data_IF_698555884656
#
_entry.id   IF_698555884656
#
_cell.length_a   1.000
_cell.length_b   1.000
_cell.length_c   1.000
_cell.angle_alpha   90.00
_cell.angle_beta   90.00
_cell.angle_gamma   90.00
#
_symmetry.space_group_name_H-M   'P 1'
#
loop_
_entity.id
_entity.type
_entity.pdbx_description
1 polymer ?
#
# COMPACT_ATOMS: atom_id res chain seq x y z
N UNK A 1 9.63 -14.29 -17.11
CA UNK A 1 7.95 -13.68 -17.77
C UNK A 1 7.61 -13.96 -19.09
N UNK A 2 7.25 -15.30 -19.47
CA UNK A 2 6.87 -15.84 -20.74
C UNK A 2 5.36 -15.32 -21.25
N UNK A 3 5.59 -14.08 -22.03
CA UNK A 3 4.74 -14.02 -23.09
C UNK A 3 4.22 -15.33 -24.14
N UNK A 4 3.00 -15.57 -23.89
CA UNK A 4 2.10 -16.68 -24.85
C UNK A 4 1.17 -15.79 -25.78
N UNK A 5 1.51 -15.91 -26.94
CA UNK A 5 1.01 -14.91 -28.05
C UNK A 5 0.23 -15.73 -28.48
N UNK A 6 -0.55 -15.77 -28.44
CA UNK A 6 -2.44 -16.59 -29.09
C UNK A 6 -1.91 -16.34 -30.34
N UNK A 7 -1.61 -16.71 -31.44
CA UNK A 7 -1.54 -16.50 -32.78
C UNK A 7 -3.27 -16.81 -32.84
N UNK A 8 -3.69 -16.13 -33.34
CA UNK A 8 -4.81 -16.26 -33.89
C UNK A 8 -5.10 -16.04 -35.48
N UNK A 9 -5.30 -17.85 -35.75
CA UNK A 9 -5.62 -18.39 -37.64
C UNK A 9 -6.66 -17.43 -38.07
N UNK A 10 -6.37 -16.74 -38.70
CA UNK A 10 -7.65 -16.03 -39.56
C UNK A 10 -7.93 -17.38 -40.54
N UNK A 11 -8.88 -17.97 -40.33
CA UNK A 11 -9.26 -19.29 -41.44
C UNK A 11 -9.47 -18.14 -42.85
N UNK A 12 -9.11 -18.71 -43.79
CA UNK A 12 -9.26 -18.16 -45.29
C UNK A 12 -10.90 -18.46 -45.44
N UNK A 13 -11.71 -17.27 -45.82
CA UNK A 13 -13.01 -17.31 -46.26
C UNK A 13 -13.55 -18.27 -47.84
N UNK A 14 -12.22 -18.91 -48.29
CA UNK A 14 -12.92 -19.47 -49.41
C UNK A 14 -12.92 -20.95 -49.00
N UNK A 15 -12.78 -21.77 -48.85
CA UNK A 15 -12.59 -23.27 -48.76
C UNK A 15 -13.87 -23.62 -48.14
N UNK A 16 -15.40 -24.62 -48.98
CA UNK A 16 -16.10 -25.38 -48.29
C UNK A 16 -16.64 -26.22 -47.08
N UNK A 17 -16.53 -25.24 -45.87
CA UNK A 17 -17.11 -25.30 -44.78
C UNK A 17 -18.60 -26.71 -44.98
N UNK A 18 -18.68 -27.51 -44.65
CA UNK A 18 -19.32 -28.60 -44.73
C UNK A 18 -20.61 -27.69 -43.51
N UNK A 19 -21.99 -27.26 -44.13
CA UNK A 19 -23.14 -27.03 -43.29
C UNK A 19 -23.07 -27.84 -41.99
N UNK A 20 -22.85 -29.35 -41.95
CA UNK A 20 -22.06 -30.06 -40.91
C UNK A 20 -21.47 -29.50 -39.41
N UNK A 21 -20.54 -28.85 -40.40
CA UNK A 21 -19.43 -28.47 -39.04
C UNK A 21 -19.63 -26.84 -38.69
N UNK A 22 -20.76 -26.22 -39.53
CA UNK A 22 -20.94 -24.79 -38.85
C UNK A 22 -22.33 -25.32 -37.78
N UNK A 23 -23.35 -25.86 -38.31
CA UNK A 23 -23.94 -26.90 -37.43
C UNK A 23 -23.95 -27.12 -36.09
N UNK A 24 -22.40 -27.56 -35.62
CA UNK A 24 -21.88 -27.92 -35.08
C UNK A 24 -20.98 -26.82 -34.13
N UNK A 25 -20.26 -25.88 -34.45
CA UNK A 25 -19.81 -25.14 -33.85
C UNK A 25 -20.61 -24.12 -33.45
N UNK A 26 -21.61 -23.96 -33.99
CA UNK A 26 -23.26 -23.41 -33.49
C UNK A 26 -23.55 -23.75 -32.18
N UNK A 27 -23.77 -25.17 -31.82
CA UNK A 27 -24.49 -25.77 -30.65
C UNK A 27 -22.92 -26.09 -30.04
N UNK A 28 -22.17 -25.61 -30.31
CA UNK A 28 -20.70 -25.84 -29.40
C UNK A 28 -21.15 -24.55 -28.63
N UNK A 29 -21.23 -23.15 -29.58
CA UNK A 29 -21.17 -22.26 -28.65
C UNK A 29 -22.37 -21.36 -28.00
N UNK A 30 -23.51 -22.32 -28.38
CA UNK A 30 -24.64 -22.17 -27.62
C UNK A 30 -24.93 -22.72 -25.71
N UNK A 31 -24.06 -24.13 -26.30
CA UNK A 31 -23.95 -24.50 -24.65
C UNK A 31 -22.68 -23.79 -24.27
N UNK A 32 -21.90 -23.07 -24.34
CA UNK A 32 -21.09 -22.72 -23.87
C UNK A 32 -21.67 -20.73 -23.35
N UNK A 33 -22.24 -20.78 -24.07
CA UNK A 33 -23.08 -19.44 -23.84
C UNK A 33 -23.95 -19.67 -22.49
N UNK A 34 -25.02 -21.02 -22.54
CA UNK A 34 -25.69 -21.23 -21.34
C UNK A 34 -25.27 -21.49 -20.17
N UNK A 35 -24.04 -22.69 -20.66
CA UNK A 35 -23.14 -22.69 -19.25
C UNK A 35 -22.60 -21.37 -18.30
N UNK A 36 -22.03 -20.20 -19.02
CA UNK A 36 -21.44 -19.06 -19.05
C UNK A 36 -22.67 -18.17 -17.76
N UNK A 37 -23.65 -18.05 -18.78
CA UNK A 37 -24.81 -17.94 -18.05
C UNK A 37 -25.70 -18.50 -16.36
N UNK A 38 -25.43 -19.76 -16.65
CA UNK A 38 -25.36 -20.51 -15.36
C UNK A 38 -24.62 -20.49 -14.60
N UNK A 39 -23.03 -19.97 -14.77
CA UNK A 39 -21.97 -19.23 -13.47
C UNK A 39 -22.13 -17.92 -13.18
N UNK A 40 -22.79 -17.26 -14.30
CA UNK A 40 -23.15 -15.94 -13.59
C UNK A 40 -24.25 -16.11 -12.38
N UNK A 41 -25.20 -16.47 -12.41
CA UNK A 41 -26.34 -16.33 -11.87
C UNK A 41 -26.30 -17.17 -10.49
N UNK A 42 -24.97 -18.25 -10.55
CA UNK A 42 -24.67 -18.83 -9.30
C UNK A 42 -23.75 -18.24 -8.64
N UNK A 43 -22.97 -16.69 -9.32
CA UNK A 43 -21.92 -16.25 -8.92
C UNK A 43 -23.03 -14.99 -7.98
N UNK A 44 -23.92 -14.27 -8.80
CA UNK A 44 -24.58 -13.70 -8.17
C UNK A 44 -25.39 -13.59 -7.45
N UNK A 45 -26.06 -14.83 -7.20
CA UNK A 45 -26.22 -15.62 -5.86
C UNK A 45 -25.55 -15.88 -5.21
N UNK A 46 -24.41 -15.86 -5.08
CA UNK A 46 -23.21 -15.73 -3.89
C UNK A 46 -22.67 -14.56 -3.33
N UNK A 47 -22.58 -13.89 -4.33
CA UNK A 47 -22.65 -12.24 -3.80
C UNK A 47 -23.96 -11.72 -3.00
N UNK A 48 -24.68 -11.65 -3.52
CA UNK A 48 -26.11 -11.49 -2.76
C UNK A 48 -25.80 -12.07 -1.70
N UNK A 49 -25.56 -13.52 -1.08
CA UNK A 49 -25.55 -13.63 0.48
C UNK A 49 -24.43 -13.48 1.08
N UNK A 50 -23.24 -12.92 0.43
CA UNK A 50 -21.61 -12.62 0.82
C UNK A 50 -22.73 -11.19 1.45
N UNK A 51 -23.09 -9.85 0.72
CA UNK A 51 -23.64 -8.85 1.21
C UNK A 51 -24.39 -9.40 2.05
N UNK A 52 -25.60 -10.31 2.08
CA UNK A 52 -26.24 -10.15 3.31
C UNK A 52 -25.77 -10.52 4.53
N UNK A 53 -24.68 -10.89 4.71
CA UNK A 53 -23.54 -11.57 6.21
C UNK A 53 -22.84 -10.63 6.18
N UNK A 54 -22.15 -9.68 5.14
CA UNK A 54 -21.07 -8.88 5.70
C UNK A 54 -21.37 -7.71 5.43
N UNK A 55 -22.47 -7.22 4.45
CA UNK A 55 -22.75 -5.60 4.32
C UNK A 55 -22.89 -5.76 2.93
N UNK A 56 -23.31 -4.58 2.24
CA UNK A 56 -23.35 -3.94 1.18
C UNK A 56 -21.58 -3.19 0.84
N UNK A 57 -21.62 -4.09 -0.42
CA UNK A 57 -19.79 -4.13 -1.09
C UNK A 57 -18.72 -4.85 -0.54
N UNK A 58 -19.19 -5.69 0.22
CA UNK A 58 -18.24 -6.95 0.39
C UNK A 58 -17.48 -7.37 -0.74
N UNK A 59 -18.52 -7.05 -1.47
CA UNK A 59 -17.56 -7.63 -2.98
C UNK A 59 -17.89 -7.05 -4.48
N UNK A 60 -17.09 -6.60 -5.09
CA UNK A 60 -17.54 -4.90 -6.08
C UNK A 60 -16.89 -5.93 -6.75
N UNK A 61 -17.23 -5.52 -8.55
CA UNK A 61 -16.46 -5.11 -9.68
C UNK A 61 -15.57 -4.09 -9.67
N UNK A 62 -14.06 -4.37 -9.61
CA UNK A 62 -13.03 -3.35 -9.88
C UNK A 62 -13.34 -2.37 -10.87
N UNK A 63 -13.78 -3.05 -12.44
CA UNK A 63 -14.30 -1.80 -13.52
C UNK A 63 -15.80 -1.16 -13.15
N UNK A 64 -16.18 -1.20 -11.72
CA UNK A 64 -17.29 -0.69 -11.76
C UNK A 64 -17.32 1.06 -11.77
N UNK A 65 -17.83 1.79 -12.66
CA UNK A 65 -17.81 3.38 -11.99
C UNK A 65 -18.38 4.08 -10.81
N UNK A 66 -18.63 3.10 -9.91
CA UNK A 66 -19.06 3.70 -8.59
C UNK A 66 -18.19 3.29 -7.72
N UNK A 67 -17.01 2.46 -8.22
CA UNK A 67 -15.45 2.17 -7.55
C UNK A 67 -14.63 3.28 -8.07
N UNK A 68 -15.15 4.74 -8.17
CA UNK A 68 -13.86 5.48 -8.45
C UNK A 68 -13.69 5.68 -6.63
N UNK A 69 -12.07 4.85 -6.53
CA UNK A 69 -11.39 5.46 -5.29
C UNK A 69 -10.87 6.82 -6.14
N UNK A 70 -11.42 7.75 -5.28
CA UNK A 70 -10.87 9.14 -5.05
C UNK A 70 -9.73 9.09 -3.86
N UNK A 71 -8.58 8.67 -4.37
CA UNK A 71 -7.35 8.44 -3.53
C UNK A 71 -6.27 9.86 -3.23
N UNK A 72 -7.29 10.36 -1.96
CA UNK A 72 -6.08 11.63 -1.54
C UNK A 72 -4.64 11.44 -1.54
N UNK A 73 -4.00 12.20 -2.01
CA UNK A 73 -2.64 11.63 -1.59
C UNK A 73 -1.30 12.88 -0.86
N UNK A 74 -0.29 12.59 -0.53
CA UNK A 74 0.64 14.00 -0.30
C UNK A 74 1.50 14.05 -1.06
N UNK A 75 2.13 14.96 -2.18
CA UNK A 75 2.85 15.21 -2.29
C UNK A 75 4.27 14.74 -1.98
N UNK A 76 5.07 14.04 -2.32
CA UNK A 76 6.65 14.24 -2.39
C UNK A 76 7.66 15.09 -2.02
N UNK A 77 7.12 16.27 -2.41
CA UNK A 77 8.03 17.40 -2.76
C UNK A 77 8.85 17.18 -4.11
N UNK A 78 8.86 16.16 -4.88
CA UNK A 78 10.12 15.88 -5.83
C UNK A 78 8.93 15.59 -7.18
N UNK A 79 8.60 16.52 -8.10
CA UNK A 79 7.80 16.33 -9.54
C UNK A 79 8.01 15.28 -10.26
N UNK A 80 9.58 14.93 -10.27
CA UNK A 80 9.79 13.11 -11.28
C UNK A 80 9.18 12.12 -10.48
N UNK A 81 8.98 12.10 -9.57
CA UNK A 81 8.75 10.88 -8.26
C UNK A 81 7.23 11.47 -8.52
N UNK A 82 6.71 11.90 -8.29
CA UNK A 82 5.57 12.33 -7.97
C UNK A 82 4.25 12.18 -9.44
N UNK A 83 4.99 12.38 -10.85
CA UNK A 83 4.73 11.78 -11.79
C UNK A 83 5.14 10.28 -11.95
N UNK A 84 6.16 9.87 -11.55
CA UNK A 84 6.63 8.10 -11.61
C UNK A 84 5.48 7.16 -10.92
N UNK A 85 4.80 7.74 -9.54
CA UNK A 85 3.77 7.39 -8.74
C UNK A 85 2.63 7.01 -9.06
N UNK A 86 2.30 8.07 -10.76
CA UNK A 86 0.65 7.89 -11.09
C UNK A 86 -0.36 8.82 -10.16
N UNK A 87 -0.04 9.17 -9.03
CA UNK A 87 -1.06 9.56 -8.49
C UNK A 87 -0.64 11.05 -8.22
N UNK A 88 0.10 11.29 -8.39
CA UNK A 88 0.66 12.84 -7.81
C UNK A 88 1.51 13.05 -6.64
N UNK A 89 1.79 11.75 -6.25
CA UNK A 89 2.00 11.56 -4.51
C UNK A 89 2.10 10.26 -4.01
N UNK A 90 2.47 10.18 -2.91
CA UNK A 90 2.16 9.18 -2.18
C UNK A 90 0.15 8.90 -1.25
N UNK A 91 -0.52 7.80 -1.20
CA UNK A 91 -1.68 7.64 -0.96
C UNK A 91 -1.86 7.97 0.44
N UNK A 92 -2.85 8.23 1.25
CA UNK A 92 -3.12 8.81 2.36
C UNK A 92 -3.44 7.68 2.93
N UNK A 93 -3.67 7.37 4.12
CA UNK A 93 -4.20 6.45 5.07
C UNK A 93 -3.82 5.49 4.71
N UNK A 94 -2.68 5.05 4.42
CA UNK A 94 -1.73 4.03 3.99
C UNK A 94 -0.30 4.20 4.57
N UNK A 95 0.05 2.63 4.81
CA UNK A 95 1.74 2.39 5.44
C UNK A 95 2.59 2.25 4.30
N UNK A 96 3.38 3.31 4.29
CA UNK A 96 4.27 3.54 2.70
C UNK A 96 6.11 3.18 3.29
N UNK A 97 6.78 2.26 2.80
CA UNK A 97 8.04 1.86 3.10
C UNK A 97 9.01 2.68 2.31
N UNK A 98 9.67 3.60 2.39
CA UNK A 98 11.11 4.09 1.48
C UNK A 98 12.11 2.75 2.02
N UNK A 99 12.60 1.96 1.19
CA UNK A 99 13.70 1.45 1.34
C UNK A 99 14.82 2.02 0.31
N UNK A 100 16.34 1.58 0.77
CA UNK A 100 17.64 2.06 0.02
C UNK A 100 18.79 1.96 0.77
N UNK A 101 20.18 1.70 -0.13
CA UNK A 101 21.07 1.86 0.85
C UNK A 101 20.87 2.98 1.40
N UNK A 102 22.41 3.16 2.71
CA UNK A 102 22.84 4.26 3.59
C UNK A 102 23.23 5.17 2.42
N UNK A 103 22.39 6.64 3.21
CA UNK A 103 22.92 7.93 2.20
C UNK A 103 22.29 8.04 0.95
N UNK A 104 21.38 7.16 0.82
CA UNK A 104 20.25 7.31 -0.59
C UNK A 104 19.51 8.15 -0.49
N UNK A 105 19.32 9.33 0.59
CA UNK A 105 18.13 10.03 0.67
C UNK A 105 17.03 9.82 1.20
N UNK A 106 16.76 8.29 2.08
CA UNK A 106 15.70 8.23 2.70
C UNK A 106 14.78 9.04 3.70
N UNK A 107 15.55 9.42 4.33
CA UNK A 107 15.06 10.56 5.48
C UNK A 107 14.54 11.88 4.69
N UNK A 108 15.46 12.36 3.46
CA UNK A 108 15.81 13.27 2.68
C UNK A 108 13.82 13.45 1.99
N UNK A 109 13.52 12.45 1.45
CA UNK A 109 12.25 12.67 1.15
C UNK A 109 11.08 12.27 1.41
N UNK A 110 11.48 11.85 3.23
CA UNK A 110 10.34 11.85 4.49
C UNK A 110 10.57 13.00 4.91
N UNK A 111 11.33 13.67 5.55
CA UNK A 111 11.16 15.52 5.43
C UNK A 111 10.71 16.02 4.52
N UNK A 112 10.77 15.89 3.05
CA UNK A 112 9.84 16.61 1.92
C UNK A 112 8.39 16.35 2.20
N UNK A 113 8.21 15.08 2.53
CA UNK A 113 6.33 14.69 2.60
C UNK A 113 6.16 15.29 3.91
N UNK A 114 7.10 15.64 4.52
CA UNK A 114 6.32 16.70 5.95
C UNK A 114 6.11 17.71 5.54
N UNK A 115 7.32 18.38 4.90
CA UNK A 115 7.13 19.99 4.54
C UNK A 115 5.82 19.65 3.59
N UNK A 116 5.51 19.27 3.07
CA UNK A 116 4.50 19.49 2.23
C UNK A 116 3.15 18.95 2.75
N UNK A 117 3.03 18.30 3.56
CA UNK A 117 1.99 18.12 4.38
C UNK A 117 1.66 19.11 5.41
N UNK A 118 2.63 20.02 6.24
CA UNK A 118 2.70 21.13 6.66
C UNK A 118 2.22 22.33 5.78
N UNK A 119 2.54 22.55 5.00
CA UNK A 119 1.97 23.33 3.86
C UNK A 119 0.95 23.38 3.63
N UNK A 120 0.40 22.28 3.22
CA UNK A 120 -1.29 21.92 3.63
C UNK A 120 -1.94 22.06 5.00
N UNK A 121 -1.47 22.68 6.05
CA UNK A 121 -2.18 22.95 7.17
C UNK A 121 -2.29 21.75 7.75
N UNK A 122 -1.35 20.75 7.72
CA UNK A 122 -0.99 19.11 8.43
C UNK A 122 -0.38 19.49 9.38
N UNK A 123 -0.67 18.45 10.29
CA UNK A 123 0.07 18.00 11.40
C UNK A 123 1.01 16.59 11.49
N UNK A 124 2.27 17.06 11.40
CA UNK A 124 3.34 15.83 11.73
C UNK A 124 4.25 15.49 13.03
N UNK A 125 4.36 13.86 12.78
CA UNK A 125 4.90 13.31 14.18
C UNK A 125 6.19 13.15 13.33
N UNK A 126 7.60 12.86 13.88
CA UNK A 126 8.18 12.51 13.70
C UNK A 126 9.05 11.63 15.03
N UNK A 127 9.01 9.83 14.65
CA UNK A 127 9.75 8.67 15.42
C UNK A 127 11.09 8.70 15.13
N UNK A 128 12.07 9.16 15.80
CA UNK A 128 13.60 9.13 15.53
C UNK A 128 14.33 8.29 16.41
N UNK A 129 14.22 7.04 16.10
CA UNK A 129 14.80 5.86 16.81
C UNK A 129 16.43 5.76 16.41
N UNK A 130 16.95 6.65 15.36
CA UNK A 130 18.36 6.99 15.17
C UNK A 130 19.32 7.79 16.35
N UNK A 131 18.23 8.76 16.78
CA UNK A 131 18.99 9.81 17.29
C UNK A 131 19.54 10.86 15.92
N UNK A 132 19.15 11.06 15.12
CA UNK A 132 20.39 11.55 13.84
C UNK A 132 19.34 12.89 13.40
N UNK A 133 18.56 13.09 13.19
CA UNK A 133 17.15 14.43 12.64
C UNK A 133 18.29 15.61 12.91
N UNK A 134 18.98 16.11 11.99
CA UNK A 134 19.22 17.69 12.40
C UNK A 134 18.22 18.63 11.96
N UNK A 135 18.12 18.99 13.11
CA UNK A 135 16.52 20.23 12.80
C UNK A 135 17.28 21.39 11.92
N UNK A 136 18.30 21.74 11.58
CA UNK A 136 18.97 22.67 10.58
C UNK A 136 18.77 22.21 9.41
N UNK A 137 18.83 20.92 8.79
CA UNK A 137 18.59 20.72 8.06
C UNK A 137 16.97 20.16 7.63
N UNK A 138 16.42 19.91 8.53
CA UNK A 138 14.66 19.84 8.18
C UNK A 138 14.17 21.07 8.03
N UNK A 139 14.90 22.58 8.75
CA UNK A 139 14.29 23.34 8.07
C UNK A 139 15.09 23.80 6.80
N UNK A 140 16.21 23.96 6.29
CA UNK A 140 16.38 24.51 5.27
C UNK A 140 15.33 23.03 3.90
N UNK A 141 14.90 22.43 4.21
CA UNK A 141 14.29 21.40 3.69
C UNK A 141 12.75 22.23 3.38
N UNK A 142 12.17 22.90 4.35
CA UNK A 142 11.34 23.40 4.52
C UNK A 142 10.57 23.02 5.63
N UNK A 143 10.99 21.84 6.10
CA UNK A 143 9.91 21.52 7.15
C UNK A 143 9.95 23.20 8.45
N UNK A 144 8.44 22.93 9.22
CA UNK A 144 8.14 23.57 10.41
C UNK A 144 8.63 23.10 11.09
N UNK A 145 9.67 23.16 11.85
CA UNK A 145 10.06 22.69 13.12
C UNK A 145 9.66 22.90 14.82
N UNK A 146 9.00 23.72 14.61
CA UNK A 146 8.27 24.60 15.84
C UNK A 146 6.84 23.87 16.04
N UNK A 147 6.52 23.66 14.48
CA UNK A 147 4.95 22.48 14.72
C UNK A 147 5.48 21.18 14.27
N UNK A 148 6.81 20.89 14.46
CA UNK A 148 6.78 18.86 14.28
C UNK A 148 6.90 18.47 15.57
N UNK A 149 6.20 17.80 16.27
CA UNK A 149 6.10 16.99 17.09
C UNK A 149 7.36 15.62 16.88
N UNK A 150 8.36 15.25 17.43
CA UNK A 150 9.55 14.85 17.53
C UNK A 150 9.18 13.80 18.74
N UNK A 151 9.42 12.61 18.46
CA UNK A 151 9.62 11.34 19.81
C UNK A 151 11.61 10.42 19.44
N UNK A 152 12.04 10.72 20.73
CA UNK A 152 12.88 9.66 20.31
C UNK A 152 13.15 8.69 21.19
N UNK A 153 12.54 7.55 21.09
CA UNK A 153 12.54 6.16 21.80
C UNK A 153 13.58 5.74 22.38
N UNK A 154 13.89 5.02 23.46
CA UNK A 154 14.58 3.72 24.10
C UNK A 154 14.68 2.96 23.23
N UNK A 155 13.63 2.22 22.97
CA UNK A 155 13.18 0.71 22.22
C UNK A 155 12.04 0.94 21.44
N UNK A 156 12.45 -0.19 20.82
CA UNK A 156 11.04 -0.44 19.17
C UNK A 156 9.93 -0.45 19.98
N UNK A 157 9.44 -1.43 21.08
CA UNK A 157 7.66 -1.15 21.73
C UNK A 157 7.28 0.11 21.74
N UNK A 158 8.05 0.66 22.42
CA UNK A 158 7.82 2.43 22.69
C UNK A 158 8.30 2.81 22.16
N UNK A 159 8.70 3.25 20.64
CA UNK A 159 8.10 3.76 19.32
C UNK A 159 6.80 3.27 19.19
N UNK A 160 6.53 2.27 18.30
CA UNK A 160 5.63 1.57 17.92
C UNK A 160 4.64 1.77 18.92
N UNK A 161 4.24 2.40 20.18
CA UNK A 161 3.57 2.55 21.04
C UNK A 161 2.81 3.93 21.12
N UNK A 162 3.85 5.15 21.04
CA UNK A 162 3.86 5.99 20.78
C UNK A 162 3.01 6.21 19.27
N UNK A 163 3.74 5.61 18.29
CA UNK A 163 3.03 5.85 16.85
C UNK A 163 1.32 5.32 17.04
N UNK A 164 1.53 4.01 17.25
CA UNK A 164 -0.07 3.66 17.40
C UNK A 164 -1.42 4.81 18.31
N UNK A 165 -0.44 5.10 19.11
CA UNK A 165 -1.33 6.44 20.02
C UNK A 165 -1.39 7.89 18.95
N UNK A 166 -0.39 8.15 18.59
CA UNK A 166 -0.88 9.10 17.58
C UNK A 166 -1.98 8.93 16.19
N UNK A 167 -1.62 8.11 15.58
CA UNK A 167 -2.59 7.23 14.81
C UNK A 167 -4.11 7.43 15.48
N UNK A 168 -4.39 6.79 16.36
CA UNK A 168 -5.25 6.51 16.93
C UNK A 168 -6.16 7.97 17.31
N UNK A 169 -5.24 9.04 17.50
CA UNK A 169 -5.71 10.10 18.33
C UNK A 169 -6.36 10.89 17.06
N UNK A 170 -6.19 10.23 15.67
CA UNK A 170 -7.09 11.15 14.59
C UNK A 170 -6.67 12.73 14.03
N UNK A 171 -5.43 13.13 14.58
CA UNK A 171 -5.31 14.64 14.83
C UNK A 171 -3.70 14.75 14.26
N UNK A 172 -2.97 13.48 13.49
CA UNK A 172 -1.83 13.44 12.80
C UNK A 172 -1.96 13.17 11.33
N UNK A 173 -1.35 13.91 10.67
CA UNK A 173 -1.76 13.32 9.16
C UNK A 173 -0.35 12.95 8.36
N UNK A 174 0.62 12.65 9.33
CA UNK A 174 1.62 11.85 8.53
C UNK A 174 2.66 11.86 9.67
N UNK A 175 2.90 10.31 9.75
CA UNK A 175 3.83 9.88 11.02
C UNK A 175 4.88 9.53 10.34
N UNK A 176 6.16 10.03 10.77
CA UNK A 176 7.36 9.13 10.02
C UNK A 176 8.20 8.60 10.88
N UNK A 177 8.59 7.00 10.93
CA UNK A 177 9.53 6.16 11.68
C UNK A 177 10.91 6.02 11.43
N UNK A 178 11.64 6.99 11.61
CA UNK A 178 12.83 6.50 11.05
C UNK A 178 14.12 6.15 11.89
N UNK A 179 14.64 4.75 11.55
CA UNK A 179 14.59 3.89 11.21
C UNK A 179 13.52 2.48 11.62
N UNK A 180 12.87 1.85 10.93
CA UNK A 180 12.44 0.44 11.74
C UNK A 180 14.00 -0.37 11.84
N UNK A 181 15.13 -0.10 11.22
CA UNK A 181 16.49 -1.10 11.61
C UNK A 181 16.96 -0.47 13.12
N UNK A 182 16.68 0.74 13.59
CA UNK A 182 16.93 1.37 14.18
C UNK A 182 16.07 0.98 16.15
N UNK A 183 14.75 0.16 15.16
CA UNK A 183 14.09 -0.45 16.37
C UNK A 183 14.41 -1.41 17.24
N UNK A 184 15.32 -1.57 18.23
CA UNK A 184 15.15 -2.63 19.09
C UNK A 184 14.79 -3.06 20.11
N UNK A 185 14.49 -4.23 19.76
CA UNK A 185 13.03 -4.92 20.99
C UNK A 185 13.71 -4.44 22.29
N UNK A 186 13.31 -4.32 23.34
CA UNK A 186 13.50 -4.44 25.07
C UNK A 186 13.89 -5.73 25.12
N UNK A 187 13.34 -6.85 24.93
CA UNK A 187 14.32 -7.97 25.38
C UNK A 187 15.61 -8.09 24.93
N UNK A 188 15.42 -8.01 23.62
CA UNK A 188 17.19 -7.37 23.05
C UNK A 188 18.44 -6.97 24.27
N UNK A 189 17.44 -5.49 24.51
CA UNK A 189 18.57 -4.51 25.14
C UNK A 189 18.40 -5.19 26.54
N UNK A 190 17.35 -5.55 27.26
CA UNK A 190 17.56 -5.93 28.33
C UNK A 190 18.16 -7.93 28.83
N UNK A 191 18.83 -7.91 27.10
CA UNK A 191 19.35 -9.78 27.53
C UNK A 191 20.90 -9.81 27.55
N UNK A 192 21.74 -10.60 27.64
CA UNK A 192 23.13 -10.33 27.62
C UNK A 192 23.93 -10.54 26.70
N UNK A 193 25.00 -10.19 26.14
CA UNK A 193 25.88 -10.41 25.28
C UNK A 193 25.75 -12.05 24.39
N UNK A 194 25.52 -12.66 23.58
CA UNK A 194 25.32 -14.03 23.11
C UNK A 194 24.33 -14.72 23.40
N UNK A 195 23.04 -13.66 24.06
CA UNK A 195 21.67 -14.97 23.74
C UNK A 195 21.29 -14.64 22.07
N UNK A 196 20.61 -15.67 22.00
CA UNK A 196 19.82 -15.75 20.91
C UNK A 196 18.23 -15.55 20.75
N UNK A 197 18.91 -14.07 19.94
CA UNK A 197 17.08 -13.48 19.77
C UNK A 197 16.43 -13.24 18.09
N UNK A 198 16.15 -14.28 18.12
CA UNK A 198 15.38 -15.02 16.66
C UNK A 198 14.49 -14.24 16.12
N UNK A 199 14.47 -13.22 15.46
CA UNK A 199 13.44 -12.61 14.78
C UNK A 199 12.51 -11.57 15.48
N UNK A 200 12.66 -11.00 16.68
CA UNK A 200 12.58 -10.81 17.61
C UNK A 200 11.79 -9.31 16.75
N UNK A 201 12.88 -8.50 16.10
CA UNK A 201 12.13 -6.93 15.57
C UNK A 201 11.19 -7.35 14.47
N UNK A 202 10.97 -8.55 13.78
CA UNK A 202 10.59 -9.16 12.32
C UNK A 202 8.81 -9.45 13.15
N UNK A 203 8.64 -9.85 14.48
CA UNK A 203 7.61 -10.22 15.27
C UNK A 203 7.11 -8.91 15.68
N UNK A 204 7.75 -8.05 16.18
CA UNK A 204 7.34 -6.86 16.71
C UNK A 204 7.02 -5.44 15.78
N UNK A 205 7.26 -5.72 14.61
CA UNK A 205 7.05 -4.93 13.21
C UNK A 205 5.88 -5.57 12.89
N UNK A 206 5.30 -7.17 12.68
CA UNK A 206 4.26 -7.90 12.36
C UNK A 206 3.56 -7.68 13.52
N UNK A 207 3.42 -7.66 14.54
CA UNK A 207 2.14 -6.92 15.61
C UNK A 207 1.57 -5.69 15.23
N UNK A 208 2.65 -4.66 15.11
CA UNK A 208 2.49 -3.42 14.81
C UNK A 208 1.74 -2.95 13.78
N UNK A 209 2.03 -3.75 12.89
CA UNK A 209 1.65 -3.14 11.41
C UNK A 209 -0.08 -3.82 11.34
N UNK A 210 -0.59 -4.74 12.25
CA UNK A 210 -1.76 -5.04 12.04
C UNK A 210 -2.75 -4.16 12.94
N UNK A 211 -2.18 -3.82 14.20
CA UNK A 211 -2.91 -2.89 14.74
C UNK A 211 -3.67 -1.81 13.68
#
# INVERSE_FOLDING_TARGET
>A
MQLMTNFSKKCNRNAGCSDKERNESMAKNDKMEVQKEAKLKALDEAIAHIEKQYGKGSVMKLGDPSVHMNVETVPTGCLSLDIALGLGGVPRGRIIEVYGPESSGKTTVALHMIAEVQKQGGVAGFIDAEHALDPVYAKNIGVDIDNLYISQPDFGEQALEIADTMVRSGAVDIIVVDSVAALVPKAEIDGEMGDTHVALQARLMSQALRK
#
